data_IF_970098525761
#
_entry.id   IF_970098525761
#
_cell.length_a   1.000
_cell.length_b   1.000
_cell.length_c   1.000
_cell.angle_alpha   90.00
_cell.angle_beta   90.00
_cell.angle_gamma   90.00
#
_symmetry.space_group_name_H-M   'P 1'
#
loop_
_entity.id
_entity.type
_entity.pdbx_description
1 polymer ?
2 polymer ?
3 polymer ?
4 water ?
#
# COMPACT_ATOMS: atom_id res chain seq x y z
N UNK A 1 12.13 -9.51 15.43
CA UNK A 1 11.91 -9.25 14.02
C UNK A 1 12.41 -7.87 13.65
N UNK A 2 12.59 -7.65 12.36
CA UNK A 2 12.97 -6.32 11.87
C UNK A 2 11.72 -5.46 11.66
N UNK A 3 11.87 -4.14 11.71
CA UNK A 3 10.71 -3.27 11.60
C UNK A 3 11.05 -1.99 10.85
N UNK A 4 10.02 -1.33 10.32
CA UNK A 4 10.22 -0.04 9.69
C UNK A 4 9.01 0.88 9.89
N UNK A 5 9.25 2.18 9.68
CA UNK A 5 8.22 3.20 9.71
C UNK A 5 8.35 4.03 8.45
N UNK A 6 7.22 4.38 7.83
CA UNK A 6 7.22 5.18 6.62
C UNK A 6 6.07 6.14 6.64
N UNK A 7 6.33 7.35 6.19
CA UNK A 7 5.25 8.29 5.88
C UNK A 7 5.17 8.41 4.36
N UNK A 8 3.94 8.55 3.87
CA UNK A 8 3.69 8.61 2.44
C UNK A 8 2.91 9.87 2.16
N UNK A 9 3.55 10.79 1.43
CA UNK A 9 2.92 12.05 1.07
C UNK A 9 2.51 12.00 -0.38
N UNK A 10 1.31 12.47 -0.66
CA UNK A 10 0.87 12.70 -2.04
C UNK A 10 0.35 14.14 -2.14
N UNK A 11 0.97 14.91 -3.03
CA UNK A 11 0.51 16.28 -3.33
C UNK A 11 0.00 16.35 -4.77
N UNK A 12 -1.29 16.66 -4.92
CA UNK A 12 -1.95 16.57 -6.22
C UNK A 12 -2.60 17.89 -6.67
N UNK A 13 -2.05 18.52 -7.73
CA UNK A 13 -2.71 19.69 -8.32
C UNK A 13 -3.96 19.30 -9.13
N UNK A 14 -4.80 20.28 -9.42
CA UNK A 14 -6.09 20.03 -10.05
C UNK A 14 -6.64 21.39 -10.50
N UNK A 15 -6.01 21.96 -11.54
CA UNK A 15 -6.31 23.34 -11.97
C UNK A 15 -7.79 23.51 -12.29
N UNK A 16 -8.38 24.59 -11.82
CA UNK A 16 -9.79 24.81 -12.03
C UNK A 16 -10.62 24.17 -10.94
N UNK A 17 -9.97 23.40 -10.07
CA UNK A 17 -10.69 22.75 -8.97
C UNK A 17 -10.12 23.05 -7.57
N UNK A 18 -9.66 24.29 -7.37
CA UNK A 18 -9.11 24.67 -6.09
C UNK A 18 -7.60 24.45 -6.01
N UNK A 19 -7.08 24.55 -4.79
CA UNK A 19 -5.65 24.36 -4.54
C UNK A 19 -5.28 22.88 -4.42
N UNK A 20 -4.02 22.54 -4.70
CA UNK A 20 -3.62 21.12 -4.64
C UNK A 20 -3.89 20.44 -3.28
N UNK A 21 -4.36 19.21 -3.35
CA UNK A 21 -4.63 18.42 -2.15
C UNK A 21 -3.34 17.79 -1.62
N UNK A 22 -3.19 17.83 -0.29
CA UNK A 22 -2.06 17.18 0.36
C UNK A 22 -2.61 16.12 1.32
N UNK A 23 -2.14 14.88 1.14
CA UNK A 23 -2.50 13.77 2.01
C UNK A 23 -1.24 13.14 2.55
N UNK A 24 -1.23 12.87 3.84
CA UNK A 24 -0.13 12.12 4.45
C UNK A 24 -0.70 10.95 5.25
N UNK A 25 -0.10 9.76 5.10
CA UNK A 25 -0.40 8.62 5.95
C UNK A 25 0.89 8.03 6.57
N UNK A 26 0.80 7.59 7.82
CA UNK A 26 1.92 6.96 8.48
C UNK A 26 1.71 5.47 8.65
N UNK A 27 2.79 4.70 8.50
CA UNK A 27 2.72 3.24 8.69
C UNK A 27 3.83 2.78 9.61
N UNK A 28 3.52 1.76 10.42
CA UNK A 28 4.53 0.90 11.01
C UNK A 28 4.35 -0.45 10.32
N UNK A 29 5.41 -0.89 9.63
CA UNK A 29 5.32 -2.07 8.75
C UNK A 29 4.05 -2.07 7.89
N UNK A 30 3.16 -3.08 8.05
CA UNK A 30 1.95 -3.12 7.23
C UNK A 30 0.74 -2.57 7.97
N UNK A 31 1.01 -1.76 8.98
CA UNK A 31 -0.06 -1.19 9.80
C UNK A 31 -0.08 0.34 9.72
N UNK A 32 -1.13 0.88 9.11
CA UNK A 32 -1.32 2.34 9.10
C UNK A 32 -1.75 2.78 10.50
N UNK A 33 -1.34 3.96 10.94
CA UNK A 33 -1.68 4.39 12.30
C UNK A 33 -2.07 5.87 12.35
N UNK A 34 -1.91 6.56 11.23
CA UNK A 34 -2.18 7.99 11.23
C UNK A 34 -2.51 8.47 9.82
N UNK A 35 -3.35 9.51 9.73
CA UNK A 35 -3.67 10.14 8.45
C UNK A 35 -3.91 11.64 8.60
N UNK A 36 -3.61 12.38 7.52
CA UNK A 36 -3.94 13.79 7.37
C UNK A 36 -4.36 14.07 5.93
N UNK A 37 -5.43 14.86 5.77
CA UNK A 37 -5.99 15.16 4.46
C UNK A 37 -6.40 16.63 4.38
N UNK A 38 -5.75 17.41 3.53
CA UNK A 38 -6.04 18.84 3.45
C UNK A 38 -7.45 19.07 2.98
N UNK A 39 -8.05 18.03 2.37
CA UNK A 39 -9.42 18.13 1.83
C UNK A 39 -10.50 17.88 2.88
N UNK A 40 -10.09 17.49 4.08
CA UNK A 40 -11.01 17.26 5.21
C UNK A 40 -11.73 18.55 5.61
N UNK A 41 -12.99 18.41 6.04
CA UNK A 41 -13.80 19.57 6.42
C UNK A 41 -13.05 20.40 7.47
N UNK A 42 -12.44 19.68 8.41
CA UNK A 42 -11.54 20.26 9.41
C UNK A 42 -10.24 19.47 9.43
N UNK A 43 -9.27 19.88 8.59
CA UNK A 43 -8.02 19.15 8.38
C UNK A 43 -7.21 19.05 9.66
N UNK A 44 -6.92 17.83 10.09
CA UNK A 44 -6.13 17.58 11.28
C UNK A 44 -5.61 16.15 11.22
N UNK A 45 -4.55 15.86 11.98
CA UNK A 45 -3.99 14.50 12.02
C UNK A 45 -4.93 13.56 12.78
N UNK A 46 -5.27 12.40 12.20
CA UNK A 46 -6.22 11.47 12.84
C UNK A 46 -5.66 10.05 13.05
N UNK A 47 -5.92 9.46 14.24
CA UNK A 47 -5.44 8.11 14.56
C UNK A 47 -6.09 7.11 13.62
N UNK A 48 -5.38 6.03 13.30
CA UNK A 48 -5.92 4.97 12.44
C UNK A 48 -5.53 3.61 12.99
N UNK A 49 -4.90 3.61 14.17
CA UNK A 49 -4.59 2.40 14.94
C UNK A 49 -4.72 2.70 16.44
N UNK A 50 -5.44 1.84 17.18
CA UNK A 50 -5.78 2.06 18.60
C UNK A 50 -4.56 2.42 19.45
N UNK A 51 -3.44 1.73 19.25
CA UNK A 51 -2.24 2.01 20.05
C UNK A 51 -1.63 3.41 19.89
N UNK A 52 -2.10 4.18 18.91
CA UNK A 52 -1.60 5.56 18.77
C UNK A 52 -2.53 6.57 19.46
N UNK A 53 -3.68 6.10 19.93
CA UNK A 53 -4.63 7.01 20.57
C UNK A 53 -4.15 7.54 21.93
N UNK A 54 -3.29 6.78 22.59
CA UNK A 54 -2.76 7.20 23.88
C UNK A 54 -1.81 8.40 23.77
N UNK A 55 -1.40 8.77 22.55
CA UNK A 55 -0.55 9.93 22.43
C UNK A 55 -1.39 11.14 22.83
N UNK A 56 -0.75 12.08 23.54
CA UNK A 56 -1.45 13.23 24.09
C UNK A 56 -1.86 14.22 23.02
N UNK A 57 -2.55 15.30 23.45
CA UNK A 57 -3.05 16.35 22.57
C UNK A 57 -1.92 17.11 21.91
N UNK A 58 -0.78 17.22 22.59
CA UNK A 58 0.36 17.94 22.02
C UNK A 58 0.97 17.14 20.86
N UNK A 59 0.87 15.81 20.92
CA UNK A 59 1.30 14.97 19.79
C UNK A 59 0.46 15.28 18.55
N UNK A 60 -0.85 15.29 18.71
CA UNK A 60 -1.75 15.55 17.58
C UNK A 60 -1.61 16.96 17.01
N UNK A 61 -1.46 17.95 17.88
CA UNK A 61 -1.25 19.32 17.39
C UNK A 61 0.10 19.52 16.70
N UNK A 62 1.13 18.84 17.20
CA UNK A 62 2.45 18.86 16.56
C UNK A 62 2.39 18.26 15.13
N UNK A 63 1.76 17.09 15.01
CA UNK A 63 1.61 16.48 13.70
C UNK A 63 0.87 17.41 12.76
N UNK A 64 -0.29 17.85 13.22
CA UNK A 64 -1.18 18.72 12.44
C UNK A 64 -0.47 19.98 11.94
N UNK A 65 0.34 20.61 12.80
CA UNK A 65 1.12 21.78 12.39
C UNK A 65 2.10 21.37 11.27
N UNK A 66 2.78 20.24 11.45
CA UNK A 66 3.75 19.79 10.46
C UNK A 66 3.08 19.60 9.09
N UNK A 67 1.92 18.92 9.11
CA UNK A 67 1.21 18.58 7.89
C UNK A 67 0.58 19.80 7.19
N UNK A 68 0.03 20.74 7.96
CA UNK A 68 -0.54 21.96 7.37
C UNK A 68 0.54 22.78 6.67
N UNK A 69 1.70 22.86 7.28
CA UNK A 69 2.80 23.64 6.69
C UNK A 69 3.33 22.92 5.44
N UNK A 70 3.44 21.60 5.51
CA UNK A 70 3.78 20.79 4.35
C UNK A 70 2.78 21.00 3.19
N UNK A 71 1.49 21.08 3.53
CA UNK A 71 0.46 21.35 2.53
C UNK A 71 0.85 22.57 1.68
N UNK A 72 1.20 23.66 2.35
CA UNK A 72 1.58 24.89 1.66
C UNK A 72 2.88 24.71 0.88
N UNK A 73 3.85 24.06 1.52
CA UNK A 73 5.16 23.87 0.88
C UNK A 73 5.07 23.02 -0.39
N UNK A 74 4.26 21.97 -0.36
CA UNK A 74 4.12 21.11 -1.53
C UNK A 74 3.34 21.82 -2.67
N UNK A 75 2.60 22.86 -2.32
CA UNK A 75 1.91 23.63 -3.35
C UNK A 75 2.92 24.51 -4.09
N UNK A 76 3.84 25.12 -3.35
CA UNK A 76 4.95 25.80 -3.99
C UNK A 76 5.79 24.81 -4.83
N UNK A 77 6.04 23.61 -4.30
CA UNK A 77 6.86 22.63 -5.02
C UNK A 77 6.25 22.22 -6.36
N UNK A 78 4.93 22.03 -6.36
CA UNK A 78 4.19 21.72 -7.59
C UNK A 78 4.29 22.86 -8.60
N UNK A 79 4.16 24.10 -8.12
CA UNK A 79 4.39 25.24 -9.00
C UNK A 79 5.77 25.13 -9.64
N UNK A 80 6.79 24.92 -8.82
CA UNK A 80 8.17 24.90 -9.32
C UNK A 80 8.39 23.78 -10.34
N UNK A 81 7.90 22.57 -10.02
CA UNK A 81 8.15 21.40 -10.86
C UNK A 81 7.45 21.51 -12.20
N UNK A 82 6.32 22.23 -12.22
CA UNK A 82 5.66 22.50 -13.49
C UNK A 82 6.56 23.36 -14.37
N UNK A 83 7.23 24.35 -13.75
CA UNK A 83 8.15 25.21 -14.46
C UNK A 83 9.36 24.43 -14.95
N UNK A 84 9.90 23.54 -14.09
CA UNK A 84 11.11 22.76 -14.43
C UNK A 84 10.90 21.93 -15.71
N UNK A 85 9.66 21.56 -15.98
CA UNK A 85 9.38 20.72 -17.15
C UNK A 85 8.71 21.51 -18.26
N UNK A 86 8.64 22.84 -18.09
CA UNK A 86 7.94 23.69 -19.06
C UNK A 86 6.51 23.22 -19.34
N UNK A 87 5.83 22.70 -18.31
CA UNK A 87 4.47 22.19 -18.52
C UNK A 87 3.44 23.31 -18.48
N UNK A 88 2.28 23.09 -19.10
CA UNK A 88 1.22 24.10 -19.08
C UNK A 88 0.48 24.06 -17.75
N UNK A 89 -0.33 25.09 -17.51
CA UNK A 89 -1.08 25.19 -16.27
C UNK A 89 -2.40 24.44 -16.37
N UNK A 90 -2.53 23.63 -17.41
CA UNK A 90 -3.78 22.96 -17.69
C UNK A 90 -3.85 21.61 -17.01
N UNK A 91 -2.70 20.95 -16.88
CA UNK A 91 -2.70 19.57 -16.44
C UNK A 91 -2.66 19.41 -14.94
N UNK A 92 -3.08 18.22 -14.48
CA UNK A 92 -2.87 17.82 -13.09
C UNK A 92 -1.53 17.11 -12.98
N UNK A 93 -0.85 17.35 -11.86
CA UNK A 93 0.42 16.68 -11.60
C UNK A 93 0.48 16.23 -10.15
N UNK A 94 1.41 15.31 -9.87
CA UNK A 94 1.54 14.71 -8.55
C UNK A 94 3.00 14.59 -8.10
N UNK A 95 3.29 15.11 -6.90
CA UNK A 95 4.54 14.80 -6.21
C UNK A 95 4.22 13.74 -5.16
N UNK A 96 5.06 12.71 -5.08
CA UNK A 96 4.95 11.72 -4.03
C UNK A 96 6.26 11.66 -3.26
N UNK A 97 6.17 11.46 -1.95
CA UNK A 97 7.33 11.28 -1.10
C UNK A 97 7.07 10.09 -0.18
N UNK A 98 8.04 9.19 -0.09
CA UNK A 98 8.01 8.15 0.94
C UNK A 98 9.36 8.14 1.65
N UNK A 99 9.32 8.19 2.98
CA UNK A 99 10.54 8.24 3.77
C UNK A 99 10.32 7.52 5.09
N UNK A 100 11.43 7.11 5.71
CA UNK A 100 11.35 6.39 6.96
C UNK A 100 12.65 5.70 7.31
N UNK A 101 12.62 4.89 8.36
CA UNK A 101 13.80 4.18 8.84
C UNK A 101 13.51 2.69 8.97
N UNK A 102 14.57 1.90 8.83
CA UNK A 102 14.50 0.47 9.03
C UNK A 102 15.32 0.07 10.25
N UNK A 103 14.73 -0.74 11.13
CA UNK A 103 15.45 -1.29 12.28
C UNK A 103 15.73 -2.78 12.06
N UNK A 104 16.88 -3.25 12.52
CA UNK A 104 17.20 -4.67 12.50
C UNK A 104 16.49 -5.36 13.65
N UNK A 105 16.72 -6.68 13.80
CA UNK A 105 16.05 -7.46 14.86
C UNK A 105 16.55 -7.09 16.26
N UNK A 106 17.52 -6.18 16.30
CA UNK A 106 18.14 -5.73 17.54
C UNK A 106 17.64 -4.37 17.99
N UNK A 107 16.73 -3.77 17.21
CA UNK A 107 16.27 -2.41 17.48
C UNK A 107 17.20 -1.35 16.93
N UNK A 108 18.26 -1.77 16.25
CA UNK A 108 19.26 -0.86 15.70
C UNK A 108 18.86 -0.34 14.32
N UNK A 109 19.20 0.92 14.04
CA UNK A 109 19.00 1.47 12.70
C UNK A 109 19.72 0.59 11.66
N UNK A 110 18.99 0.17 10.63
CA UNK A 110 19.57 -0.54 9.49
C UNK A 110 19.97 0.48 8.42
N UNK A 111 19.05 1.40 8.13
CA UNK A 111 19.25 2.44 7.13
C UNK A 111 18.00 3.29 7.03
N UNK A 112 18.15 4.44 6.37
CA UNK A 112 17.05 5.34 6.11
C UNK A 112 16.72 5.37 4.63
N UNK A 113 15.54 5.90 4.32
CA UNK A 113 15.10 6.09 2.95
C UNK A 113 14.42 7.45 2.84
N UNK A 114 14.65 8.14 1.72
CA UNK A 114 13.92 9.37 1.43
C UNK A 114 13.87 9.58 -0.07
N UNK A 115 12.77 9.13 -0.68
CA UNK A 115 12.64 9.12 -2.13
C UNK A 115 11.42 9.92 -2.53
N UNK A 116 11.55 10.67 -3.63
CA UNK A 116 10.41 11.41 -4.16
C UNK A 116 10.20 11.07 -5.62
N UNK A 117 8.98 11.29 -6.08
CA UNK A 117 8.60 11.01 -7.45
C UNK A 117 7.70 12.12 -7.97
N UNK A 118 7.74 12.32 -9.27
CA UNK A 118 6.90 13.30 -9.92
C UNK A 118 6.12 12.56 -10.98
N UNK A 119 4.79 12.69 -10.93
CA UNK A 119 3.92 11.96 -11.86
C UNK A 119 4.30 10.48 -11.99
N UNK A 120 4.73 9.88 -10.88
CA UNK A 120 4.93 8.44 -10.84
C UNK A 120 6.25 7.92 -11.39
N UNK A 121 7.21 8.81 -11.64
CA UNK A 121 8.57 8.41 -12.00
C UNK A 121 9.51 8.93 -10.93
N UNK A 122 10.57 8.19 -10.64
CA UNK A 122 11.61 8.68 -9.74
C UNK A 122 11.97 10.13 -10.06
N UNK A 123 12.03 10.98 -9.05
CA UNK A 123 12.46 12.36 -9.26
C UNK A 123 13.79 12.62 -8.55
N UNK A 124 13.80 12.56 -7.22
CA UNK A 124 15.04 12.69 -6.49
C UNK A 124 15.02 11.71 -5.34
N UNK A 125 16.19 11.18 -5.01
CA UNK A 125 16.31 10.25 -3.90
C UNK A 125 17.54 10.58 -3.02
N UNK A 126 17.37 10.47 -1.70
CA UNK A 126 18.52 10.55 -0.80
C UNK A 126 19.24 9.19 -0.80
N UNK A 127 20.55 9.22 -1.09
CA UNK A 127 21.38 8.02 -1.02
C UNK A 127 21.50 7.42 0.37
N UNK A 128 21.90 6.16 0.42
CA UNK A 128 21.91 5.43 1.67
C UNK A 128 22.86 6.06 2.70
N UNK A 129 23.86 6.81 2.22
CA UNK A 129 24.76 7.54 3.12
C UNK A 129 24.05 8.69 3.86
N UNK A 130 22.80 8.95 3.48
CA UNK A 130 22.01 10.04 4.06
C UNK A 130 22.73 11.38 3.95
N UNK A 131 23.60 11.49 2.93
CA UNK A 131 24.42 12.68 2.75
C UNK A 131 24.43 13.22 1.32
N UNK A 132 24.09 12.38 0.35
CA UNK A 132 24.13 12.83 -1.04
C UNK A 132 22.84 12.47 -1.77
N UNK A 133 22.60 13.11 -2.91
CA UNK A 133 21.34 12.91 -3.61
C UNK A 133 21.53 12.22 -4.97
N UNK A 134 20.47 11.56 -5.45
CA UNK A 134 20.41 11.12 -6.85
C UNK A 134 19.23 11.78 -7.57
N UNK A 135 19.55 12.60 -8.57
CA UNK A 135 18.54 13.23 -9.41
C UNK A 135 18.34 12.39 -10.67
N UNK A 136 17.07 12.17 -11.02
CA UNK A 136 16.74 11.35 -12.19
C UNK A 136 16.92 12.09 -13.52
N UNK A 137 16.95 13.43 -13.48
CA UNK A 137 16.99 14.25 -14.71
C UNK A 137 17.36 15.71 -14.42
N UNK A 138 17.51 16.52 -15.48
CA UNK A 138 18.03 17.89 -15.30
C UNK A 138 17.08 18.77 -14.49
N UNK A 139 15.80 18.41 -14.50
CA UNK A 139 14.83 19.09 -13.65
C UNK A 139 15.13 18.81 -12.17
N UNK A 140 15.35 17.54 -11.81
CA UNK A 140 15.66 17.20 -10.42
C UNK A 140 17.04 17.69 -9.94
N UNK A 141 17.93 18.00 -10.88
CA UNK A 141 19.20 18.61 -10.53
C UNK A 141 19.00 20.01 -9.96
N UNK A 142 17.96 20.70 -10.46
CA UNK A 142 17.65 22.02 -9.91
C UNK A 142 17.30 21.85 -8.43
N UNK A 143 16.36 20.95 -8.16
CA UNK A 143 16.01 20.61 -6.79
C UNK A 143 17.27 20.20 -5.98
N UNK A 144 18.15 19.42 -6.59
CA UNK A 144 19.33 18.92 -5.87
C UNK A 144 20.24 20.07 -5.46
N UNK A 145 20.51 20.97 -6.41
CA UNK A 145 21.38 22.09 -6.12
C UNK A 145 20.77 22.98 -5.06
N UNK A 146 19.46 23.21 -5.15
CA UNK A 146 18.77 24.00 -4.13
C UNK A 146 18.77 23.35 -2.74
N UNK A 147 18.72 22.02 -2.69
CA UNK A 147 18.77 21.33 -1.39
C UNK A 147 20.19 21.26 -0.86
N UNK A 148 21.17 21.20 -1.76
CA UNK A 148 22.57 21.23 -1.36
C UNK A 148 22.94 22.60 -0.80
N UNK A 149 22.50 23.67 -1.47
CA UNK A 149 22.70 25.03 -0.99
C UNK A 149 22.18 25.20 0.44
N UNK A 150 21.00 24.65 0.72
CA UNK A 150 20.37 24.82 2.03
C UNK A 150 20.69 23.68 3.01
N UNK A 151 21.62 22.80 2.64
CA UNK A 151 21.97 21.65 3.49
C UNK A 151 20.71 20.90 3.95
N UNK A 152 19.87 20.50 2.99
CA UNK A 152 18.65 19.76 3.33
C UNK A 152 18.96 18.34 3.83
N UNK A 153 19.94 17.67 3.23
CA UNK A 153 20.26 16.28 3.59
C UNK A 153 20.65 16.15 5.07
N UNK A 154 21.24 17.21 5.62
CA UNK A 154 21.61 17.21 7.03
C UNK A 154 20.35 17.16 7.92
N UNK A 155 19.31 17.88 7.50
CA UNK A 155 18.04 17.85 8.23
C UNK A 155 17.43 16.46 8.12
N UNK A 156 17.42 15.92 6.91
CA UNK A 156 16.82 14.60 6.68
C UNK A 156 17.56 13.57 7.54
N UNK A 157 18.90 13.63 7.49
CA UNK A 157 19.73 12.71 8.27
C UNK A 157 19.48 12.75 9.78
N UNK A 158 19.42 13.95 10.34
CA UNK A 158 19.19 14.10 11.78
C UNK A 158 17.87 13.44 12.19
N UNK A 159 16.84 13.64 11.36
CA UNK A 159 15.55 13.05 11.61
C UNK A 159 15.58 11.53 11.48
N UNK A 160 16.20 11.03 10.41
CA UNK A 160 16.11 9.61 10.10
C UNK A 160 16.89 8.76 11.13
N UNK A 161 17.99 9.31 11.64
CA UNK A 161 18.82 8.57 12.58
C UNK A 161 18.38 8.81 14.01
N UNK A 162 17.61 9.88 14.21
CA UNK A 162 17.21 10.32 15.54
C UNK A 162 15.72 10.12 15.84
N UNK A 163 14.89 11.15 15.67
CA UNK A 163 13.46 11.03 16.00
C UNK A 163 12.76 9.82 15.30
N UNK A 164 13.09 9.58 14.03
CA UNK A 164 12.45 8.46 13.32
C UNK A 164 12.61 7.16 14.11
N UNK A 165 13.85 6.87 14.49
CA UNK A 165 14.14 5.63 15.21
C UNK A 165 13.55 5.62 16.61
N UNK A 166 13.58 6.78 17.29
CA UNK A 166 13.04 6.90 18.65
C UNK A 166 11.53 6.63 18.71
N UNK A 167 10.76 7.26 17.83
CA UNK A 167 9.30 7.08 17.83
C UNK A 167 8.89 5.70 17.31
N UNK A 168 9.57 5.20 16.28
CA UNK A 168 9.33 3.82 15.84
C UNK A 168 9.43 2.82 17.00
N UNK A 169 10.55 2.86 17.74
CA UNK A 169 10.73 2.04 18.94
C UNK A 169 9.62 2.23 19.98
N UNK A 170 9.19 3.47 20.18
CA UNK A 170 8.09 3.75 21.10
C UNK A 170 6.75 3.16 20.59
N UNK A 171 6.56 3.19 19.27
CA UNK A 171 5.33 2.66 18.70
C UNK A 171 5.36 1.14 18.82
N UNK A 172 6.51 0.54 18.50
CA UNK A 172 6.67 -0.92 18.58
C UNK A 172 6.41 -1.45 20.01
N UNK A 173 6.82 -0.68 21.02
CA UNK A 173 6.57 -1.07 22.40
C UNK A 173 5.08 -0.95 22.70
N UNK A 174 4.50 0.22 22.37
CA UNK A 174 3.08 0.48 22.65
C UNK A 174 2.07 -0.46 21.96
N UNK A 175 2.43 -0.94 20.78
CA UNK A 175 1.56 -1.78 19.98
C UNK A 175 2.13 -3.19 19.85
N UNK A 176 2.96 -3.56 20.82
CA UNK A 176 3.69 -4.83 20.76
C UNK A 176 2.79 -6.07 20.62
N UNK A 177 1.61 -6.03 21.18
CA UNK A 177 0.68 -7.15 21.08
C UNK A 177 0.32 -7.45 19.63
N UNK A 178 0.38 -6.43 18.77
CA UNK A 178 0.05 -6.61 17.35
C UNK A 178 1.25 -6.34 16.43
N UNK A 179 1.94 -5.21 16.64
CA UNK A 179 3.06 -4.86 15.78
C UNK A 179 4.14 -5.94 15.81
N UNK A 180 4.31 -6.59 16.96
CA UNK A 180 5.36 -7.61 17.08
C UNK A 180 4.74 -9.00 17.24
N UNK A 181 3.62 -9.21 16.55
CA UNK A 181 2.99 -10.51 16.47
C UNK A 181 2.81 -10.92 15.02
N UNK A 182 3.51 -11.99 14.63
CA UNK A 182 3.33 -12.56 13.29
C UNK A 182 2.24 -13.63 13.33
N UNK A 183 1.18 -13.42 12.56
CA UNK A 183 0.09 -14.40 12.44
C UNK A 183 0.32 -15.25 11.20
N UNK A 184 0.43 -16.58 11.39
CA UNK A 184 0.80 -17.48 10.28
C UNK A 184 -0.35 -17.61 9.28
N UNK A 185 -0.03 -17.90 8.00
CA UNK A 185 -1.12 -18.12 7.03
C UNK A 185 -1.93 -19.38 7.36
N UNK A 186 -3.25 -19.29 7.22
CA UNK A 186 -4.08 -20.49 7.16
C UNK A 186 -4.14 -20.93 5.70
N UNK A 187 -3.81 -22.19 5.45
CA UNK A 187 -3.65 -22.68 4.08
C UNK A 187 -4.55 -23.83 3.70
N UNK A 188 -4.79 -23.94 2.40
CA UNK A 188 -5.49 -25.10 1.85
C UNK A 188 -5.34 -25.13 0.33
N UNK A 189 -5.55 -26.31 -0.25
CA UNK A 189 -5.40 -26.51 -1.68
C UNK A 189 -6.73 -26.93 -2.32
N UNK A 190 -7.13 -26.22 -3.36
CA UNK A 190 -8.38 -26.54 -4.06
C UNK A 190 -8.08 -27.17 -5.42
N UNK A 191 -9.04 -27.96 -5.92
CA UNK A 191 -8.88 -28.63 -7.20
C UNK A 191 -10.13 -28.42 -8.06
N UNK A 192 -9.93 -28.06 -9.33
CA UNK A 192 -11.02 -27.72 -10.25
C UNK A 192 -10.64 -28.12 -11.67
N UNK A 193 -11.33 -29.13 -12.23
CA UNK A 193 -11.07 -29.58 -13.60
C UNK A 193 -11.33 -28.46 -14.61
N UNK A 194 -10.43 -28.25 -15.58
CA UNK A 194 -10.66 -27.25 -16.64
C UNK A 194 -11.13 -27.94 -17.93
N UNK A 195 -10.88 -29.24 -18.00
CA UNK A 195 -11.22 -30.07 -19.15
C UNK A 195 -11.13 -31.53 -18.69
N UNK A 196 -11.27 -32.48 -19.62
CA UNK A 196 -11.14 -33.90 -19.26
C UNK A 196 -9.72 -34.29 -18.89
N UNK A 197 -8.73 -33.56 -19.41
CA UNK A 197 -7.33 -33.96 -19.25
C UNK A 197 -6.49 -33.01 -18.40
N UNK A 198 -7.06 -31.86 -18.03
CA UNK A 198 -6.36 -30.90 -17.17
C UNK A 198 -7.21 -30.45 -15.97
N UNK A 199 -6.54 -30.00 -14.92
CA UNK A 199 -7.22 -29.44 -13.74
C UNK A 199 -6.41 -28.32 -13.06
N UNK A 200 -7.11 -27.40 -12.42
CA UNK A 200 -6.46 -26.32 -11.67
C UNK A 200 -6.24 -26.70 -10.20
N UNK A 201 -5.00 -26.55 -9.72
CA UNK A 201 -4.69 -26.63 -8.31
C UNK A 201 -4.46 -25.20 -7.84
N UNK A 202 -5.18 -24.78 -6.80
CA UNK A 202 -4.99 -23.44 -6.27
C UNK A 202 -4.55 -23.52 -4.81
N UNK A 203 -3.43 -22.89 -4.52
CA UNK A 203 -2.88 -22.90 -3.17
C UNK A 203 -3.24 -21.60 -2.45
N UNK A 204 -3.90 -21.72 -1.29
CA UNK A 204 -4.45 -20.56 -0.59
C UNK A 204 -3.72 -20.24 0.73
N UNK A 205 -3.37 -18.97 0.90
CA UNK A 205 -2.89 -18.47 2.19
C UNK A 205 -3.79 -17.32 2.64
N UNK A 206 -4.41 -17.52 3.81
CA UNK A 206 -5.37 -16.59 4.37
C UNK A 206 -4.98 -16.14 5.80
N UNK A 207 -5.43 -14.95 6.19
CA UNK A 207 -5.27 -14.45 7.56
C UNK A 207 -3.85 -14.25 8.11
N UNK A 208 -2.89 -13.94 7.25
CA UNK A 208 -1.52 -13.74 7.73
C UNK A 208 -1.13 -12.27 7.98
N UNK A 209 -0.22 -12.07 8.92
CA UNK A 209 0.43 -10.77 9.14
C UNK A 209 1.87 -11.00 9.61
N UNK A 210 2.84 -10.27 9.05
CA UNK A 210 2.65 -9.22 8.03
C UNK A 210 2.43 -9.74 6.59
N UNK A 211 2.31 -8.79 5.67
CA UNK A 211 1.98 -9.05 4.26
C UNK A 211 3.02 -9.91 3.53
N UNK A 212 4.29 -9.64 3.80
CA UNK A 212 5.40 -10.40 3.19
C UNK A 212 5.21 -11.93 3.31
N UNK A 213 5.26 -12.62 2.17
CA UNK A 213 5.04 -14.05 2.15
C UNK A 213 5.59 -14.67 0.88
N UNK A 214 5.96 -15.95 0.94
CA UNK A 214 6.36 -16.67 -0.26
C UNK A 214 5.48 -17.91 -0.52
N UNK A 215 4.84 -17.93 -1.69
CA UNK A 215 3.96 -19.02 -2.09
C UNK A 215 4.44 -19.53 -3.44
N UNK A 216 4.80 -20.82 -3.52
CA UNK A 216 5.29 -21.38 -4.78
C UNK A 216 4.70 -22.76 -5.08
N UNK A 217 4.55 -23.07 -6.36
CA UNK A 217 4.26 -24.42 -6.79
C UNK A 217 5.52 -25.12 -7.33
N UNK A 218 5.73 -26.36 -6.91
CA UNK A 218 6.77 -27.21 -7.48
C UNK A 218 6.18 -28.43 -8.17
N UNK A 219 6.81 -28.82 -9.27
CA UNK A 219 6.48 -30.08 -9.95
C UNK A 219 7.70 -31.00 -9.83
N UNK A 220 7.49 -32.17 -9.22
CA UNK A 220 8.58 -33.10 -8.92
C UNK A 220 9.76 -32.36 -8.26
N UNK A 221 9.45 -31.46 -7.33
CA UNK A 221 10.48 -30.75 -6.58
C UNK A 221 11.12 -29.56 -7.28
N UNK A 222 10.58 -29.16 -8.42
CA UNK A 222 11.20 -28.11 -9.24
C UNK A 222 10.28 -26.90 -9.44
N UNK A 223 10.86 -25.70 -9.42
CA UNK A 223 10.08 -24.45 -9.49
C UNK A 223 9.23 -24.30 -10.75
N UNK A 224 7.96 -23.97 -10.56
CA UNK A 224 7.04 -23.82 -11.67
C UNK A 224 6.67 -22.35 -11.92
N UNK A 225 7.68 -21.50 -11.85
CA UNK A 225 7.52 -20.07 -12.00
C UNK A 225 6.65 -19.64 -13.18
N UNK A 226 7.08 -19.97 -14.41
CA UNK A 226 6.36 -19.51 -15.58
C UNK A 226 4.95 -20.08 -15.70
N UNK A 227 4.70 -21.21 -15.04
CA UNK A 227 3.41 -21.88 -15.18
C UNK A 227 2.45 -21.55 -14.02
N UNK A 228 2.93 -20.76 -13.06
CA UNK A 228 2.11 -20.40 -11.90
C UNK A 228 1.40 -19.05 -12.10
N UNK A 229 0.08 -19.05 -11.94
CA UNK A 229 -0.72 -17.81 -11.84
C UNK A 229 -0.70 -17.33 -10.38
N UNK A 230 -0.33 -16.08 -10.18
CA UNK A 230 -0.05 -15.59 -8.83
C UNK A 230 -0.63 -14.21 -8.59
N UNK A 231 -1.72 -14.14 -7.83
CA UNK A 231 -2.36 -12.86 -7.51
C UNK A 231 -1.50 -12.01 -6.56
N UNK A 232 -1.71 -10.70 -6.61
CA UNK A 232 -1.06 -9.78 -5.69
C UNK A 232 -1.58 -10.06 -4.27
N UNK A 233 -0.68 -9.97 -3.29
CA UNK A 233 -1.07 -10.07 -1.89
C UNK A 233 -2.10 -8.98 -1.63
N UNK A 234 -3.19 -9.36 -0.98
CA UNK A 234 -4.34 -8.46 -0.79
C UNK A 234 -4.78 -8.33 0.68
N UNK A 235 -5.16 -7.12 1.08
CA UNK A 235 -5.59 -6.95 2.47
C UNK A 235 -7.01 -7.47 2.67
N UNK A 236 -7.26 -8.07 3.83
CA UNK A 236 -8.57 -8.62 4.16
C UNK A 236 -9.46 -7.55 4.81
N UNK A 237 -8.84 -6.60 5.51
CA UNK A 237 -9.61 -5.55 6.17
C UNK A 237 -9.65 -5.73 7.67
N UNK A 238 -9.10 -6.85 8.15
CA UNK A 238 -8.95 -7.08 9.59
C UNK A 238 -7.46 -7.04 9.98
N UNK A 239 -6.66 -6.30 9.22
CA UNK A 239 -5.21 -6.21 9.44
C UNK A 239 -4.44 -7.31 8.71
N UNK A 240 -5.12 -8.42 8.41
CA UNK A 240 -4.48 -9.58 7.76
C UNK A 240 -4.51 -9.49 6.24
N UNK A 241 -3.68 -10.33 5.59
CA UNK A 241 -3.58 -10.34 4.14
C UNK A 241 -3.94 -11.72 3.54
N UNK A 242 -4.13 -11.75 2.23
CA UNK A 242 -4.46 -13.01 1.54
C UNK A 242 -3.65 -13.16 0.27
N UNK A 243 -3.43 -14.40 -0.13
CA UNK A 243 -2.76 -14.65 -1.40
C UNK A 243 -3.09 -16.05 -1.90
N UNK A 244 -3.06 -16.23 -3.22
CA UNK A 244 -3.05 -17.59 -3.76
C UNK A 244 -2.15 -17.72 -4.99
N UNK A 245 -1.74 -18.97 -5.26
CA UNK A 245 -1.01 -19.35 -6.48
C UNK A 245 -1.69 -20.57 -7.08
N UNK A 246 -1.79 -20.58 -8.41
CA UNK A 246 -2.52 -21.62 -9.13
C UNK A 246 -1.68 -22.20 -10.27
N UNK A 247 -1.90 -23.48 -10.55
CA UNK A 247 -1.25 -24.14 -11.68
C UNK A 247 -2.25 -25.08 -12.35
N UNK A 248 -2.28 -25.06 -13.67
CA UNK A 248 -3.04 -26.06 -14.42
C UNK A 248 -2.14 -27.28 -14.63
N UNK A 249 -2.64 -28.43 -14.23
CA UNK A 249 -1.85 -29.65 -14.26
C UNK A 249 -2.57 -30.70 -15.08
N UNK A 250 -1.81 -31.62 -15.70
CA UNK A 250 -2.36 -32.81 -16.37
C UNK A 250 -3.13 -33.67 -15.37
N UNK A 251 -4.40 -33.99 -15.63
CA UNK A 251 -5.17 -34.81 -14.69
C UNK A 251 -4.43 -36.10 -14.44
N UNK A 252 -4.41 -36.54 -13.19
CA UNK A 252 -3.70 -37.75 -12.80
C UNK A 252 -2.26 -37.47 -12.36
N UNK A 253 -1.79 -36.24 -12.55
CA UNK A 253 -0.43 -35.90 -12.11
C UNK A 253 -0.41 -35.05 -10.84
N UNK A 254 -1.61 -34.84 -10.27
CA UNK A 254 -1.77 -33.90 -9.17
C UNK A 254 -0.78 -34.09 -8.03
N UNK A 255 -0.52 -35.33 -7.63
CA UNK A 255 0.37 -35.58 -6.49
C UNK A 255 1.82 -35.24 -6.80
N UNK A 256 2.11 -34.94 -8.08
CA UNK A 256 3.46 -34.52 -8.46
C UNK A 256 3.69 -33.02 -8.23
N UNK A 257 2.66 -32.35 -7.73
CA UNK A 257 2.74 -30.91 -7.42
C UNK A 257 2.66 -30.60 -5.93
N UNK A 258 3.60 -29.79 -5.45
CA UNK A 258 3.58 -29.36 -4.06
C UNK A 258 3.54 -27.84 -3.97
N UNK A 259 2.73 -27.34 -3.03
CA UNK A 259 2.73 -25.92 -2.71
C UNK A 259 3.67 -25.67 -1.53
N UNK A 260 4.57 -24.71 -1.70
CA UNK A 260 5.47 -24.34 -0.62
C UNK A 260 5.14 -22.94 -0.10
N UNK A 261 5.07 -22.82 1.22
CA UNK A 261 4.70 -21.57 1.86
C UNK A 261 5.76 -21.13 2.88
N UNK A 262 6.34 -19.95 2.68
CA UNK A 262 7.21 -19.34 3.70
C UNK A 262 6.59 -18.07 4.29
N UNK A 263 6.57 -17.98 5.62
CA UNK A 263 6.06 -16.78 6.32
C UNK A 263 6.63 -16.64 7.73
N UNK A 264 6.90 -15.40 8.13
CA UNK A 264 7.54 -15.15 9.43
C UNK A 264 6.73 -15.78 10.58
N UNK A 265 5.45 -16.00 10.34
CA UNK A 265 4.55 -16.55 11.34
C UNK A 265 4.74 -18.03 11.69
N UNK A 266 5.43 -18.78 10.82
CA UNK A 266 5.65 -20.20 11.07
C UNK A 266 7.15 -20.55 11.12
N UNK A 267 7.54 -21.41 12.08
CA UNK A 267 8.93 -21.83 12.29
C UNK A 267 9.60 -22.50 11.06
N UNK A 268 8.92 -23.47 10.45
CA UNK A 268 9.43 -24.07 9.22
C UNK A 268 8.40 -23.94 8.08
N UNK A 269 8.91 -23.78 6.86
CA UNK A 269 8.03 -23.80 5.68
C UNK A 269 7.01 -24.95 5.69
N UNK A 270 5.82 -24.65 5.17
CA UNK A 270 4.82 -25.67 4.91
C UNK A 270 5.05 -26.24 3.52
N UNK A 271 4.85 -27.56 3.39
CA UNK A 271 4.70 -28.19 2.08
C UNK A 271 3.29 -28.84 2.06
N UNK A 272 2.52 -28.52 1.02
CA UNK A 272 1.13 -28.99 0.93
C UNK A 272 0.85 -29.66 -0.40
N UNK A 273 -0.04 -30.64 -0.38
CA UNK A 273 -0.54 -31.26 -1.61
C UNK A 273 -2.05 -31.18 -1.60
N UNK A 274 -2.66 -31.20 -2.79
CA UNK A 274 -4.09 -31.43 -2.84
C UNK A 274 -4.47 -32.73 -2.11
N UNK A 275 -5.42 -32.63 -1.19
CA UNK A 275 -5.95 -33.78 -0.50
C UNK A 275 -7.37 -34.05 -0.95
N UNK A 276 -7.54 -35.05 -1.84
CA UNK A 276 -8.88 -35.54 -2.16
C UNK A 276 -9.30 -36.52 -1.08
N UNK B 1 2.69 9.72 -18.91
CA UNK B 1 2.38 8.29 -18.97
C UNK B 1 1.58 7.80 -17.73
N UNK B 2 0.70 6.83 -17.97
CA UNK B 2 -0.28 6.39 -16.98
C UNK B 2 -0.26 4.87 -16.72
N UNK B 3 -0.87 4.45 -15.60
CA UNK B 3 -0.94 3.02 -15.26
C UNK B 3 -2.35 2.62 -14.85
N UNK B 4 -2.86 1.57 -15.49
CA UNK B 4 -4.24 1.18 -15.32
C UNK B 4 -4.37 0.29 -14.09
N UNK B 5 -5.50 0.38 -13.37
CA UNK B 5 -5.74 -0.38 -12.14
C UNK B 5 -5.74 -1.90 -12.29
N UNK B 6 -5.12 -2.56 -11.30
CA UNK B 6 -5.41 -3.96 -11.06
C UNK B 6 -6.62 -4.04 -10.12
N UNK B 7 -7.43 -5.08 -10.27
CA UNK B 7 -8.69 -5.19 -9.52
C UNK B 7 -8.88 -6.60 -8.96
N UNK B 8 -9.12 -6.70 -7.65
CA UNK B 8 -9.48 -7.99 -7.09
C UNK B 8 -10.75 -7.87 -6.25
N UNK B 9 -11.66 -8.84 -6.43
CA UNK B 9 -12.93 -8.86 -5.73
C UNK B 9 -13.01 -10.16 -4.94
N UNK B 10 -13.33 -10.05 -3.64
CA UNK B 10 -13.15 -11.17 -2.71
C UNK B 10 -13.74 -10.80 -1.35
N UNK B 11 -13.90 -11.79 -0.48
CA UNK B 11 -14.48 -11.55 0.85
C UNK B 11 -13.42 -11.58 1.93
N UNK B 12 -13.65 -10.84 3.01
CA UNK B 12 -12.72 -10.78 4.14
C UNK B 12 -12.55 -12.15 4.77
N UNK B 13 -13.67 -12.84 4.95
CA UNK B 13 -13.70 -14.20 5.50
C UNK B 13 -14.21 -15.12 4.39
N UNK B 14 -13.90 -16.43 4.49
CA UNK B 14 -14.45 -17.39 3.51
C UNK B 14 -15.99 -17.29 3.48
N UNK B 15 -16.57 -17.32 2.29
CA UNK B 15 -18.00 -17.06 2.13
C UNK B 15 -18.86 -18.20 2.66
N UNK B 16 -19.80 -17.86 3.54
CA UNK B 16 -20.78 -18.83 4.01
C UNK B 16 -22.18 -18.25 3.82
N UNK B 17 -22.92 -18.81 2.86
CA UNK B 17 -24.29 -18.36 2.58
C UNK B 17 -25.10 -18.13 3.86
N UNK B 18 -25.75 -16.96 3.94
CA UNK B 18 -26.50 -16.60 5.13
C UNK B 18 -25.63 -16.11 6.28
N UNK B 19 -24.32 -16.06 6.08
CA UNK B 19 -23.43 -15.55 7.13
C UNK B 19 -22.82 -14.18 6.80
N UNK B 20 -22.96 -13.24 7.73
CA UNK B 20 -22.46 -11.88 7.53
C UNK B 20 -20.96 -11.91 7.26
N UNK B 21 -20.50 -10.98 6.42
CA UNK B 21 -19.12 -10.99 5.93
C UNK B 21 -18.77 -9.59 5.44
N UNK B 22 -17.59 -9.43 4.83
CA UNK B 22 -17.29 -8.19 4.09
C UNK B 22 -16.94 -8.48 2.63
N UNK B 23 -17.49 -7.66 1.73
CA UNK B 23 -17.12 -7.72 0.33
C UNK B 23 -16.02 -6.66 0.10
N UNK B 24 -14.91 -7.08 -0.48
CA UNK B 24 -13.77 -6.20 -0.73
C UNK B 24 -13.49 -6.04 -2.21
N UNK B 25 -13.25 -4.81 -2.63
CA UNK B 25 -12.67 -4.59 -3.95
C UNK B 25 -11.35 -3.84 -3.76
N UNK B 26 -10.25 -4.50 -4.12
CA UNK B 26 -8.92 -3.95 -3.93
C UNK B 26 -8.38 -3.47 -5.26
N UNK B 27 -8.18 -2.16 -5.38
CA UNK B 27 -7.60 -1.61 -6.59
C UNK B 27 -6.14 -1.18 -6.36
N UNK B 28 -5.24 -1.61 -7.25
CA UNK B 28 -3.82 -1.37 -7.06
C UNK B 28 -3.08 -1.10 -8.38
N UNK B 29 -1.81 -0.68 -8.26
CA UNK B 29 -0.95 -0.47 -9.41
C UNK B 29 -1.38 0.63 -10.37
N UNK B 30 -2.27 1.52 -9.95
CA UNK B 30 -2.72 2.56 -10.85
C UNK B 30 -2.06 3.93 -10.66
N UNK B 31 -2.00 4.68 -11.75
CA UNK B 31 -1.50 6.04 -11.69
C UNK B 31 -2.13 6.77 -12.87
N UNK B 32 -2.59 8.02 -12.65
CA UNK B 32 -2.61 8.74 -11.37
C UNK B 32 -3.72 8.31 -10.40
N UNK B 33 -3.90 9.05 -9.31
CA UNK B 33 -4.66 8.54 -8.16
C UNK B 33 -6.19 8.64 -8.23
N UNK B 34 -6.71 9.55 -9.04
CA UNK B 34 -8.16 9.68 -9.17
C UNK B 34 -8.76 8.40 -9.74
N UNK B 35 -9.79 7.90 -9.07
CA UNK B 35 -10.41 6.64 -9.48
C UNK B 35 -11.85 6.58 -8.97
N UNK B 36 -12.73 5.91 -9.72
CA UNK B 36 -14.09 5.73 -9.26
C UNK B 36 -14.40 4.26 -9.15
N UNK B 37 -14.67 3.81 -7.92
CA UNK B 37 -15.01 2.41 -7.65
C UNK B 37 -16.41 2.26 -7.07
N UNK B 38 -17.21 1.34 -7.64
CA UNK B 38 -18.51 0.97 -7.08
C UNK B 38 -18.52 -0.52 -6.74
N UNK B 39 -19.19 -0.86 -5.65
CA UNK B 39 -19.55 -2.25 -5.37
C UNK B 39 -21.00 -2.49 -5.79
N UNK B 40 -21.23 -3.54 -6.57
CA UNK B 40 -22.56 -3.79 -7.10
C UNK B 40 -23.16 -5.05 -6.52
N UNK B 41 -24.42 -4.95 -6.08
CA UNK B 41 -25.24 -6.13 -5.73
C UNK B 41 -26.35 -6.30 -6.76
N UNK B 42 -26.31 -7.40 -7.51
CA UNK B 42 -27.30 -7.62 -8.57
C UNK B 42 -27.36 -6.43 -9.53
N UNK B 43 -26.18 -5.99 -9.98
CA UNK B 43 -26.08 -4.93 -10.95
C UNK B 43 -26.36 -3.53 -10.43
N UNK B 44 -26.83 -3.41 -9.19
CA UNK B 44 -27.16 -2.09 -8.64
C UNK B 44 -26.13 -1.62 -7.59
N UNK B 45 -25.77 -0.34 -7.67
CA UNK B 45 -24.76 0.25 -6.80
C UNK B 45 -25.11 0.20 -5.30
N UNK B 46 -24.21 -0.33 -4.49
CA UNK B 46 -24.41 -0.37 -3.03
C UNK B 46 -24.04 0.98 -2.42
N UNK B 47 -24.86 1.46 -1.50
CA UNK B 47 -24.62 2.77 -0.92
C UNK B 47 -23.72 2.70 0.30
N UNK B 48 -22.87 3.70 0.45
CA UNK B 48 -22.07 3.81 1.67
C UNK B 48 -21.01 2.71 1.79
N UNK B 49 -20.34 2.45 0.68
CA UNK B 49 -19.14 1.67 0.69
C UNK B 49 -18.07 2.55 1.33
N UNK B 50 -17.30 2.00 2.26
CA UNK B 50 -16.15 2.75 2.78
C UNK B 50 -14.89 2.36 2.00
N UNK B 51 -13.84 3.16 2.16
CA UNK B 51 -12.56 2.83 1.56
C UNK B 51 -11.39 3.27 2.44
N UNK B 52 -10.25 2.63 2.23
CA UNK B 52 -9.02 2.95 2.94
C UNK B 52 -8.42 4.28 2.45
N UNK B 53 -7.56 4.86 3.28
CA UNK B 53 -6.87 6.09 2.92
C UNK B 53 -5.86 5.84 1.80
N UNK B 54 -5.81 6.78 0.86
CA UNK B 54 -4.93 6.64 -0.30
C UNK B 54 -3.50 6.41 0.14
N UNK B 55 -2.87 5.41 -0.46
CA UNK B 55 -1.45 5.20 -0.24
C UNK B 55 -0.82 4.67 -1.51
N UNK B 56 0.47 4.35 -1.47
CA UNK B 56 1.12 3.83 -2.66
C UNK B 56 2.27 2.87 -2.35
N UNK B 57 2.59 2.05 -3.35
CA UNK B 57 3.66 1.06 -3.27
C UNK B 57 5.04 1.66 -3.60
N UNK B 58 6.08 0.84 -3.47
CA UNK B 58 7.46 1.29 -3.72
C UNK B 58 7.68 1.70 -5.17
N UNK B 59 6.75 1.30 -6.06
CA UNK B 59 6.84 1.75 -7.46
C UNK B 59 5.95 2.96 -7.73
N UNK B 60 5.57 3.65 -6.66
CA UNK B 60 4.74 4.86 -6.76
C UNK B 60 3.29 4.63 -7.20
N UNK B 61 2.91 3.41 -7.56
CA UNK B 61 1.53 3.19 -8.00
C UNK B 61 0.64 3.15 -6.78
N UNK B 62 -0.62 3.57 -6.95
CA UNK B 62 -1.56 3.70 -5.82
C UNK B 62 -2.36 2.42 -5.54
N UNK B 63 -2.94 2.34 -4.35
CA UNK B 63 -3.85 1.25 -4.00
C UNK B 63 -4.91 1.69 -3.00
N UNK B 64 -6.12 1.13 -3.14
CA UNK B 64 -7.22 1.44 -2.24
C UNK B 64 -8.07 0.21 -2.04
N UNK B 65 -8.56 0.03 -0.82
CA UNK B 65 -9.54 -1.02 -0.58
C UNK B 65 -10.95 -0.43 -0.36
N UNK B 66 -11.92 -0.90 -1.14
CA UNK B 66 -13.31 -0.53 -0.92
C UNK B 66 -14.01 -1.71 -0.29
N UNK B 67 -14.76 -1.47 0.79
CA UNK B 67 -15.43 -2.56 1.51
C UNK B 67 -16.79 -2.12 2.04
N UNK B 68 -17.69 -3.10 2.15
CA UNK B 68 -18.99 -2.91 2.79
C UNK B 68 -19.43 -4.27 3.35
N UNK B 69 -20.22 -4.25 4.43
CA UNK B 69 -20.85 -5.45 4.96
C UNK B 69 -21.80 -6.03 3.92
N UNK B 70 -21.74 -7.35 3.74
CA UNK B 70 -22.73 -8.07 2.93
C UNK B 70 -22.92 -9.47 3.50
N UNK B 71 -24.05 -10.09 3.15
CA UNK B 71 -24.32 -11.47 3.53
C UNK B 71 -24.54 -12.28 2.26
N UNK B 72 -23.56 -13.15 1.94
CA UNK B 72 -23.60 -13.99 0.75
C UNK B 72 -24.82 -14.90 0.74
N UNK B 73 -25.47 -15.00 -0.41
CA UNK B 73 -26.43 -16.06 -0.64
C UNK B 73 -26.05 -16.72 -1.95
N UNK B 74 -26.72 -17.83 -2.28
CA UNK B 74 -26.34 -18.57 -3.48
C UNK B 74 -26.83 -17.88 -4.77
N UNK B 75 -27.86 -17.03 -4.67
CA UNK B 75 -28.44 -16.44 -5.87
C UNK B 75 -28.14 -14.94 -6.14
N UNK B 76 -27.56 -14.25 -5.16
CA UNK B 76 -27.10 -12.88 -5.36
C UNK B 76 -25.75 -12.79 -6.09
N UNK B 77 -25.68 -11.93 -7.11
CA UNK B 77 -24.43 -11.66 -7.81
C UNK B 77 -23.78 -10.39 -7.27
N UNK B 78 -22.48 -10.47 -6.98
CA UNK B 78 -21.74 -9.31 -6.52
C UNK B 78 -20.64 -8.97 -7.49
N UNK B 79 -20.37 -7.67 -7.64
CA UNK B 79 -19.36 -7.21 -8.58
C UNK B 79 -18.68 -5.93 -8.11
N UNK B 80 -17.53 -5.63 -8.70
CA UNK B 80 -16.83 -4.38 -8.46
C UNK B 80 -16.68 -3.66 -9.79
N UNK B 81 -17.02 -2.36 -9.83
CA UNK B 81 -16.98 -1.59 -11.08
C UNK B 81 -15.98 -0.43 -10.98
N UNK B 82 -14.97 -0.46 -11.83
CA UNK B 82 -13.90 0.50 -11.74
C UNK B 82 -13.83 1.34 -13.00
N UNK B 83 -13.74 2.65 -12.82
CA UNK B 83 -13.33 3.50 -13.93
C UNK B 83 -12.06 4.31 -13.56
N UNK B 84 -11.24 4.58 -14.57
CA UNK B 84 -9.95 5.26 -14.40
C UNK B 84 -9.58 5.96 -15.71
N UNK B 85 -8.71 6.97 -15.63
CA UNK B 85 -8.36 7.74 -16.81
C UNK B 85 -7.83 6.83 -17.92
N UNK B 86 -7.20 5.71 -17.54
CA UNK B 86 -6.69 4.75 -18.54
C UNK B 86 -7.76 3.88 -19.20
N UNK B 87 -8.95 3.82 -18.60
CA UNK B 87 -10.03 2.97 -19.12
C UNK B 87 -11.09 3.76 -19.90
N UNK B 88 -11.39 3.32 -21.13
CA UNK B 88 -12.45 3.91 -21.96
C UNK B 88 -13.84 3.58 -21.44
N UNK B 89 -14.05 2.31 -21.10
CA UNK B 89 -15.30 1.85 -20.50
C UNK B 89 -15.04 1.41 -19.06
N UNK B 90 -16.01 1.64 -18.16
CA UNK B 90 -15.90 1.07 -16.81
C UNK B 90 -15.58 -0.43 -16.87
N UNK B 91 -14.64 -0.88 -16.05
CA UNK B 91 -14.30 -2.29 -16.02
C UNK B 91 -15.05 -2.98 -14.87
N UNK B 92 -15.68 -4.10 -15.19
CA UNK B 92 -16.47 -4.83 -14.21
C UNK B 92 -15.80 -6.16 -13.89
N UNK B 93 -15.64 -6.43 -12.60
CA UNK B 93 -15.04 -7.68 -12.17
C UNK B 93 -15.99 -8.38 -11.22
N UNK B 94 -16.45 -9.56 -11.61
CA UNK B 94 -17.43 -10.31 -10.83
C UNK B 94 -16.77 -10.92 -9.59
N UNK B 95 -17.51 -11.01 -8.49
CA UNK B 95 -17.03 -11.77 -7.34
C UNK B 95 -17.17 -13.28 -7.57
N UNK B 96 -16.07 -14.00 -7.38
CA UNK B 96 -16.05 -15.46 -7.45
C UNK B 96 -15.45 -16.02 -6.15
N UNK B 97 -16.26 -16.77 -5.40
CA UNK B 97 -15.91 -17.14 -4.03
C UNK B 97 -14.61 -17.95 -3.86
N UNK B 98 -14.16 -18.59 -4.93
CA UNK B 98 -12.88 -19.32 -4.91
C UNK B 98 -11.82 -18.58 -5.73
N UNK B 99 -11.86 -17.24 -5.65
CA UNK B 99 -10.91 -16.34 -6.30
C UNK B 99 -10.58 -15.12 -5.41
N UNK C 1 6.20 9.64 14.36
CA UNK C 1 6.38 11.08 14.16
C UNK C 1 7.03 11.40 12.80
N UNK C 2 6.35 12.23 11.98
CA UNK C 2 6.92 12.68 10.71
C UNK C 2 8.12 13.59 10.93
N UNK C 3 8.86 13.86 9.86
CA UNK C 3 9.94 14.85 9.91
C UNK C 3 9.40 16.22 10.33
N UNK C 4 9.94 16.78 11.43
CA UNK C 4 9.51 18.10 11.92
C UNK C 4 9.91 19.21 10.94
N UNK C 5 9.30 20.39 11.07
CA UNK C 5 9.69 21.54 10.25
C UNK C 5 10.96 22.10 10.85
N UNK C 6 11.88 22.57 9.98
CA UNK C 6 13.21 23.02 10.39
C UNK C 6 13.20 24.37 11.12
N UNK C 7 14.35 24.78 11.64
CA UNK C 7 14.47 26.05 12.37
C UNK C 7 13.90 27.23 11.59
N UNK C 8 14.18 27.27 10.28
CA UNK C 8 13.87 28.44 9.47
C UNK C 8 12.92 28.20 8.32
N UNK C 9 13.48 28.01 7.13
CA UNK C 9 12.66 27.84 5.93
C UNK C 9 12.59 26.39 5.45
N UNK C 10 11.39 25.80 5.55
CA UNK C 10 11.17 24.50 4.92
C UNK C 10 11.45 24.64 3.43
N UNK C 11 12.51 23.99 2.96
CA UNK C 11 12.97 24.16 1.58
C UNK C 11 12.11 23.41 0.54
N UNK C 12 11.44 24.16 -0.33
CA UNK C 12 10.62 23.56 -1.38
C UNK C 12 11.48 22.78 -2.39
N UNK C 13 10.84 21.94 -3.21
CA UNK C 13 11.53 21.31 -4.33
C UNK C 13 11.94 22.39 -5.32
#
# INVERSE_FOLDING_TARGET
GSHSMRYFYTAMSRPGRGEPRFIAVGYVDDTQFVRFDSDAASPRTEPRAPWIEQEGPEYWDRNTQIFKTNTQTYRESLRNLRGYYNQSEAGSHIIQRMYGCDLGPDGRLLRGHDQSAYDGKDYIALNEDLSSWTAADTAAQITQRKWEAARVAEQRRAYLEGLCVEWLRRYLENGKETLQRADPPKTHVTHHPVSDHEATLRCWALGFYPAEITLTWQRDGEDQTQDTELVETRPAGDRTFQKWAAVVVPSGEEQRYTCHVQHEGLPKPLTLRWEP
IQRTPKIQVYSRHPAENGKSNFLNCYVSGFHPSDIEVDLLKNGERIEKVEHSDLSFSKDWSFYLLYYTEFTPTEKDEYACRVNHVTLSQPKIVKWDRDM
LPEPLPQGQATAY
#
